data_IF_949430169280
#
_entry.id   IF_949430169280
#
_cell.length_a   1.000
_cell.length_b   1.000
_cell.length_c   1.000
_cell.angle_alpha   90.00
_cell.angle_beta   90.00
_cell.angle_gamma   90.00
#
_symmetry.space_group_name_H-M   'P 1'
#
loop_
_entity.id
_entity.type
_entity.pdbx_description
1 polymer ?
#
# COMPACT_ATOMS: atom_id res chain seq x y z
N UNK A 1 61.77 9.40 2.67
CA UNK A 1 60.81 8.36 2.87
C UNK A 1 59.81 8.50 3.48
N UNK A 2 58.57 9.63 3.18
CA UNK A 2 57.65 10.53 3.91
C UNK A 2 56.46 9.29 4.29
N UNK A 3 55.91 8.88 5.32
CA UNK A 3 54.99 7.83 5.67
C UNK A 3 53.56 8.69 5.36
N UNK A 4 52.83 8.06 4.70
CA UNK A 4 51.47 8.79 4.13
C UNK A 4 50.49 8.10 5.57
N UNK A 5 49.53 9.31 6.05
CA UNK A 5 48.71 9.45 6.71
C UNK A 5 47.76 8.78 6.44
N UNK A 6 47.70 7.50 7.65
CA UNK A 6 46.63 6.83 7.51
C UNK A 6 44.90 7.24 6.70
N UNK A 7 44.89 5.70 6.18
CA UNK A 7 43.49 5.53 5.41
C UNK A 7 42.35 5.65 6.44
N UNK A 8 41.44 6.87 6.47
CA UNK A 8 40.47 6.65 7.20
C UNK A 8 39.75 5.62 6.94
N UNK A 9 39.54 4.68 8.08
CA UNK A 9 38.45 3.80 8.23
C UNK A 9 37.31 4.40 8.03
N UNK A 10 36.29 4.08 6.92
CA UNK A 10 35.27 4.52 6.47
C UNK A 10 34.21 3.83 7.75
N UNK A 11 33.78 4.06 8.81
CA UNK A 11 32.86 3.66 9.94
C UNK A 11 31.74 3.09 8.97
N UNK A 12 31.23 3.82 8.13
CA UNK A 12 29.83 3.50 7.59
C UNK A 12 28.87 4.70 8.04
N UNK A 13 27.61 4.62 7.81
CA UNK A 13 26.68 5.44 8.03
C UNK A 13 26.58 5.18 9.49
N UNK A 14 26.17 6.73 10.19
CA UNK A 14 25.90 6.60 12.03
C UNK A 14 24.85 6.20 11.61
N UNK A 15 24.56 4.95 12.61
CA UNK A 15 23.37 4.23 13.29
C UNK A 15 23.30 4.37 14.81
N UNK A 16 22.22 4.68 14.74
CA UNK A 16 21.27 4.57 15.87
C UNK A 16 20.72 3.16 16.42
N UNK A 17 21.08 2.59 17.74
CA UNK A 17 20.70 1.34 17.87
C UNK A 17 19.96 1.41 18.93
N UNK A 18 18.87 1.26 18.80
CA UNK A 18 17.65 1.25 20.25
C UNK A 18 17.39 -0.39 20.65
N UNK A 19 18.00 -0.73 21.70
CA UNK A 19 18.10 -2.12 22.85
C UNK A 19 16.45 -1.91 23.71
N UNK A 20 15.62 -2.61 22.98
CA UNK A 20 14.50 -2.88 23.93
C UNK A 20 14.17 -3.80 24.62
N UNK A 21 14.09 -3.87 25.23
CA UNK A 21 13.15 -5.51 26.12
C UNK A 21 14.31 -6.53 26.73
N UNK A 22 15.54 -6.05 27.88
CA UNK A 22 16.24 -7.27 27.96
C UNK A 22 17.25 -7.51 26.99
N UNK A 23 17.58 -6.50 26.05
CA UNK A 23 18.24 -7.01 24.58
C UNK A 23 17.81 -8.07 23.59
N UNK A 24 16.83 -8.61 23.60
CA UNK A 24 16.42 -9.02 22.86
C UNK A 24 15.48 -8.21 21.79
N UNK A 25 15.14 -7.15 21.59
CA UNK A 25 14.73 -6.60 20.15
C UNK A 25 16.23 -5.41 20.39
N UNK A 26 16.76 -5.72 18.74
CA UNK A 26 17.67 -4.56 18.33
C UNK A 26 17.29 -3.96 17.17
N UNK A 27 16.79 -2.49 17.02
CA UNK A 27 16.54 -1.89 16.07
C UNK A 27 17.69 -1.27 15.79
N UNK A 28 17.73 -0.90 14.29
CA UNK A 28 18.94 -0.10 13.77
C UNK A 28 18.34 1.16 13.17
N UNK A 29 18.20 2.47 13.50
CA UNK A 29 17.82 3.70 12.50
C UNK A 29 19.40 4.21 12.14
N UNK A 30 19.53 4.65 10.68
CA UNK A 30 20.50 5.43 10.38
C UNK A 30 19.56 6.89 10.78
N UNK A 31 20.27 7.99 11.14
CA UNK A 31 20.40 9.37 11.34
C UNK A 31 19.63 9.70 10.25
N UNK A 32 20.12 9.53 8.83
CA UNK A 32 19.42 10.33 7.15
C UNK A 32 17.97 9.51 7.11
N UNK A 33 17.51 8.12 7.59
CA UNK A 33 16.33 7.66 7.29
C UNK A 33 14.77 8.63 8.30
N UNK A 34 15.95 8.60 9.66
CA UNK A 34 14.92 9.73 10.84
C UNK A 34 14.92 10.98 10.46
N UNK A 35 15.77 11.77 9.81
CA UNK A 35 15.62 13.39 9.31
C UNK A 35 14.29 12.98 8.08
N UNK A 36 14.65 11.88 7.14
CA UNK A 36 13.67 11.84 6.20
C UNK A 36 12.08 11.73 6.28
N UNK A 37 12.28 10.77 7.43
CA UNK A 37 10.74 10.35 7.65
C UNK A 37 10.57 11.41 8.62
N UNK A 38 11.17 12.27 9.59
CA UNK A 38 10.94 13.08 9.98
C UNK A 38 10.31 14.50 9.35
N UNK A 39 10.89 15.05 8.20
CA UNK A 39 10.76 15.75 7.23
C UNK A 39 9.72 15.74 6.50
N UNK A 40 9.20 14.01 5.90
CA UNK A 40 8.04 13.68 4.81
C UNK A 40 7.35 13.50 6.49
N UNK A 41 6.67 13.29 7.38
CA UNK A 41 5.60 13.52 8.43
C UNK A 41 5.52 14.83 8.46
N UNK A 42 6.80 15.86 8.67
CA UNK A 42 6.26 17.54 8.52
C UNK A 42 5.28 17.75 7.28
N UNK A 43 6.15 17.49 6.37
CA UNK A 43 5.64 17.78 5.04
C UNK A 43 4.25 17.48 4.79
N UNK A 44 3.77 15.89 5.30
CA UNK A 44 2.23 15.44 5.34
C UNK A 44 1.28 15.97 6.31
N UNK A 45 1.94 16.79 7.01
CA UNK A 45 0.97 17.23 8.38
C UNK A 45 0.54 18.71 7.68
N UNK A 46 1.91 19.36 7.04
CA UNK A 46 1.09 20.31 6.42
C UNK A 46 0.27 20.53 5.35
N UNK A 47 0.16 19.36 4.27
CA UNK A 47 -0.37 18.62 3.86
C UNK A 47 -2.32 18.71 3.97
N UNK A 48 -1.81 17.76 5.13
CA UNK A 48 -3.46 17.35 5.89
C UNK A 48 -4.03 18.55 5.86
N UNK A 49 -3.23 19.55 6.71
CA UNK A 49 -3.53 20.81 7.24
C UNK A 49 -3.99 21.90 6.01
N UNK A 50 -3.79 22.09 4.98
CA UNK A 50 -3.71 22.52 3.96
C UNK A 50 -5.37 21.59 2.89
N UNK A 51 -5.31 20.52 2.91
CA UNK A 51 -6.51 20.04 2.66
C UNK A 51 -7.35 20.01 3.47
N UNK A 52 -7.46 19.81 5.14
CA UNK A 52 -9.16 20.40 5.46
C UNK A 52 -9.22 21.86 5.60
N UNK A 53 -8.46 22.89 5.68
CA UNK A 53 -8.49 24.05 4.87
C UNK A 53 -9.10 24.56 3.66
N UNK A 54 -8.75 23.94 2.49
CA UNK A 54 -9.26 23.99 1.28
C UNK A 54 -10.56 22.72 0.57
N UNK A 55 -10.97 23.28 -0.05
CA UNK A 55 -12.83 22.75 -0.19
C UNK A 55 -13.72 23.55 -1.49
N UNK A 56 -14.77 23.20 -1.27
CA UNK A 56 -15.72 24.08 -2.07
C UNK A 56 -16.20 25.14 -1.28
N UNK A 57 -16.00 25.35 0.22
CA UNK A 57 -16.50 26.35 0.57
C UNK A 57 -14.42 26.49 1.94
N UNK A 58 -13.87 27.18 1.95
CA UNK A 58 -12.67 27.55 2.04
C UNK A 58 -12.64 27.75 3.45
N UNK A 59 -12.63 27.10 4.80
CA UNK A 59 -12.72 27.40 6.33
C UNK A 59 -11.17 27.89 6.65
N UNK A 60 -10.96 29.45 7.04
CA UNK A 60 -10.00 29.46 7.75
C UNK A 60 -9.53 28.22 9.22
N UNK A 61 -7.87 28.27 8.94
CA UNK A 61 -7.30 27.34 9.94
C UNK A 61 -7.68 27.30 11.31
N UNK A 62 -8.18 28.56 12.00
CA UNK A 62 -8.27 28.75 13.18
C UNK A 62 -10.18 28.12 13.69
N UNK A 63 -10.87 27.82 12.35
CA UNK A 63 -11.84 27.37 12.63
C UNK A 63 -11.80 25.76 12.60
N UNK A 64 -10.84 25.87 11.22
CA UNK A 64 -10.77 24.09 11.61
C UNK A 64 -10.49 23.40 12.71
N UNK A 65 -9.57 24.24 13.17
CA UNK A 65 -8.84 23.60 14.81
C UNK A 65 -9.73 24.04 15.74
N UNK A 66 -10.86 24.84 16.05
CA UNK A 66 -11.76 25.09 16.99
C UNK A 66 -12.88 23.30 16.41
N UNK A 67 -13.27 23.32 15.10
CA UNK A 67 -14.02 21.76 15.06
C UNK A 67 -13.12 21.07 15.23
N UNK A 68 -12.24 20.75 15.59
CA UNK A 68 -11.47 19.48 15.90
C UNK A 68 -10.98 19.40 17.63
N UNK A 69 -11.55 20.65 17.89
CA UNK A 69 -11.66 20.43 19.38
C UNK A 69 -12.99 20.35 20.25
N UNK A 70 -13.99 20.47 19.19
CA UNK A 70 -15.63 20.85 19.45
C UNK A 70 -15.67 22.12 20.00
N UNK A 71 -15.20 22.95 19.16
CA UNK A 71 -15.55 24.22 19.34
C UNK A 71 -16.13 24.72 17.48
N UNK A 72 -17.03 25.94 18.16
CA UNK A 72 -17.27 26.59 16.59
C UNK A 72 -18.47 26.00 16.35
N UNK A 73 -19.07 26.69 14.68
CA UNK A 73 -20.30 26.31 13.89
C UNK A 73 -20.63 24.71 13.55
N UNK A 74 -21.60 24.36 13.95
CA UNK A 74 -21.90 22.50 13.89
C UNK A 74 -21.94 22.81 12.16
N UNK A 75 -22.15 23.25 11.57
CA UNK A 75 -21.60 23.12 9.76
C UNK A 75 -20.45 23.34 9.47
N UNK A 76 -19.37 23.92 9.64
CA UNK A 76 -18.12 23.79 10.01
C UNK A 76 -17.53 23.07 10.66
N UNK A 77 -18.13 22.41 11.78
CA UNK A 77 -17.73 20.68 12.06
C UNK A 77 -18.55 19.62 11.18
N UNK A 78 -19.19 19.78 10.95
CA UNK A 78 -19.96 18.87 9.73
C UNK A 78 -18.97 18.54 9.06
N UNK A 79 -18.92 19.70 8.13
CA UNK A 79 -17.80 19.50 7.16
C UNK A 79 -16.67 19.11 7.26
N UNK A 80 -15.72 19.46 8.45
CA UNK A 80 -14.45 19.38 8.87
C UNK A 80 -13.92 17.93 9.37
N UNK A 81 -15.03 17.98 10.48
CA UNK A 81 -14.95 16.47 11.27
C UNK A 81 -15.73 14.87 10.58
N UNK A 82 -16.72 15.38 9.75
CA UNK A 82 -17.73 13.84 9.16
C UNK A 82 -17.35 13.90 7.73
N UNK A 83 -16.51 14.92 6.98
CA UNK A 83 -16.43 14.82 5.64
C UNK A 83 -14.71 14.58 5.19
N UNK A 84 -14.00 16.00 5.44
CA UNK A 84 -12.72 16.19 5.35
C UNK A 84 -12.19 15.36 5.94
N UNK A 85 -12.22 15.48 7.49
CA UNK A 85 -10.77 14.32 8.03
C UNK A 85 -11.03 12.66 8.00
N UNK A 86 -11.96 12.24 7.78
CA UNK A 86 -11.81 10.87 7.39
C UNK A 86 -11.30 10.60 6.10
N UNK A 87 -11.21 11.16 5.29
CA UNK A 87 -10.74 11.36 3.74
C UNK A 87 -9.52 11.68 3.87
N UNK A 88 -8.99 12.35 4.56
CA UNK A 88 -7.71 12.80 4.79
C UNK A 88 -6.67 11.98 5.65
N UNK A 89 -7.49 11.63 6.45
CA UNK A 89 -7.01 9.89 7.44
C UNK A 89 -6.81 8.86 6.76
N UNK A 90 -7.82 8.98 5.71
CA UNK A 90 -8.12 7.51 5.13
C UNK A 90 -6.79 7.61 3.61
N UNK A 91 -6.43 8.83 3.02
CA UNK A 91 -5.98 9.54 2.21
C UNK A 91 -4.19 8.78 2.67
N UNK A 92 -3.92 9.17 3.45
CA UNK A 92 -2.98 8.92 4.22
C UNK A 92 -2.62 7.56 4.49
N UNK A 93 -3.46 6.59 5.19
CA UNK A 93 -3.27 5.09 5.61
C UNK A 93 -3.25 4.27 4.15
N UNK A 94 -4.29 4.29 3.39
CA UNK A 94 -4.19 3.79 1.94
C UNK A 94 -2.77 4.42 0.88
N UNK A 95 -2.29 5.45 1.35
CA UNK A 95 -1.10 5.87 0.83
C UNK A 95 -0.19 5.44 0.86
N UNK A 96 0.01 5.28 2.54
CA UNK A 96 0.99 4.52 3.05
C UNK A 96 0.88 3.03 3.37
N UNK A 97 -0.63 2.43 2.55
CA UNK A 97 -0.14 1.18 1.83
C UNK A 97 0.17 0.38 1.19
N UNK A 98 -0.07 1.76 0.18
CA UNK A 98 0.46 1.32 -1.40
C UNK A 98 2.28 1.61 -1.22
N UNK A 99 2.57 2.49 -0.60
CA UNK A 99 4.06 3.03 0.04
C UNK A 99 4.81 1.70 0.45
N UNK A 100 4.19 0.85 1.56
CA UNK A 100 4.63 -0.26 1.66
C UNK A 100 4.93 -1.16 0.62
N UNK A 101 3.74 -1.47 -0.17
CA UNK A 101 3.41 -2.66 -0.81
C UNK A 101 4.86 -2.61 -1.92
N UNK A 102 4.30 -0.93 -2.88
CA UNK A 102 5.43 -0.37 -3.46
C UNK A 102 7.07 -1.03 -3.16
N UNK A 103 7.39 -0.89 -2.13
CA UNK A 103 8.80 -0.94 -1.52
C UNK A 103 8.61 -2.44 -1.24
N UNK A 104 8.04 -3.50 -0.68
CA UNK A 104 8.30 -4.71 -0.62
C UNK A 104 8.18 -5.14 -2.31
N UNK A 105 8.07 -5.28 -3.08
CA UNK A 105 7.71 -5.54 -4.29
C UNK A 105 8.91 -5.16 -5.31
N UNK A 106 9.74 -3.92 -4.60
CA UNK A 106 10.62 -3.24 -5.58
C UNK A 106 11.92 -4.31 -5.00
N UNK A 107 11.88 -4.42 -3.59
CA UNK A 107 13.00 -5.27 -2.90
C UNK A 107 12.76 -6.99 -3.40
N UNK A 108 11.32 -7.50 -3.89
CA UNK A 108 11.14 -8.92 -4.17
C UNK A 108 11.59 -9.06 -5.39
N UNK A 109 11.51 -7.65 -6.34
CA UNK A 109 12.54 -7.94 -7.70
C UNK A 109 13.36 -7.56 -7.61
N UNK A 110 13.94 -6.86 -7.02
CA UNK A 110 15.46 -5.98 -7.16
C UNK A 110 15.28 -5.17 -7.98
N UNK A 111 14.17 -4.57 -8.14
CA UNK A 111 14.02 -3.58 -9.58
C UNK A 111 13.24 -2.42 -8.95
N UNK A 112 13.66 -0.97 -9.36
CA UNK A 112 13.05 -0.08 -8.74
C UNK A 112 11.59 0.64 -9.45
N UNK A 113 11.64 -0.22 -10.57
CA UNK A 113 10.40 -0.24 -11.38
C UNK A 113 9.20 -1.02 -10.72
N UNK A 114 9.70 -1.66 -10.09
CA UNK A 114 9.14 -2.93 -9.18
C UNK A 114 7.58 -2.51 -9.10
N UNK A 115 6.50 -2.83 -9.38
CA UNK A 115 4.87 -2.08 -8.48
C UNK A 115 4.61 -3.49 -8.84
N UNK A 116 3.11 -3.33 -7.59
CA UNK A 116 2.04 -4.19 -7.94
C UNK A 116 0.97 -4.35 -8.75
N UNK A 117 0.85 -3.42 -9.46
CA UNK A 117 -0.19 -3.01 -10.32
C UNK A 117 0.40 -3.30 -12.06
N UNK A 118 1.86 -3.67 -12.02
CA UNK A 118 2.11 -4.27 -12.92
C UNK A 118 2.10 -5.76 -13.23
N UNK A 119 1.83 -6.72 -11.54
CA UNK A 119 1.46 -8.15 -11.70
C UNK A 119 0.27 -8.20 -11.55
N UNK A 120 -0.80 -7.36 -12.02
CA UNK A 120 -1.86 -7.39 -12.57
C UNK A 120 -2.85 -7.63 -11.34
N UNK A 121 -2.71 -7.37 -10.20
CA UNK A 121 -3.75 -7.89 -9.05
C UNK A 121 -4.53 -6.65 -8.39
N UNK A 122 -4.05 -5.36 -8.90
CA UNK A 122 -4.88 -4.34 -9.30
C UNK A 122 -6.13 -4.49 -10.25
N UNK A 123 -5.76 -5.10 -11.16
CA UNK A 123 -6.61 -5.69 -12.57
C UNK A 123 -7.90 -6.65 -12.10
N UNK A 124 -6.87 -7.75 -11.40
CA UNK A 124 -7.79 -8.87 -10.50
C UNK A 124 -8.96 -8.13 -9.61
N UNK A 125 -8.68 -7.39 -9.10
CA UNK A 125 -9.34 -6.81 -7.63
C UNK A 125 -10.62 -5.92 -8.74
N UNK A 126 -9.87 -5.50 -9.75
CA UNK A 126 -11.10 -4.58 -10.76
C UNK A 126 -12.35 -5.84 -11.34
N UNK A 127 -11.82 -6.51 -11.73
CA UNK A 127 -12.35 -7.72 -12.00
C UNK A 127 -13.52 -8.18 -11.36
N UNK A 128 -13.01 -8.13 -9.89
CA UNK A 128 -13.32 -8.77 -9.10
C UNK A 128 -15.04 -7.92 -8.02
N UNK A 129 -14.84 -6.36 -8.45
CA UNK A 129 -15.22 -5.42 -8.64
C UNK A 129 -16.49 -5.54 -10.05
N UNK A 130 -16.25 -5.57 -10.79
CA UNK A 130 -17.26 -5.82 -11.36
C UNK A 130 -18.02 -6.40 -11.63
N UNK A 131 -17.39 -7.59 -11.41
CA UNK A 131 -18.12 -9.21 -11.17
C UNK A 131 -19.60 -8.57 -10.50
N UNK A 132 -19.23 -8.25 -9.68
CA UNK A 132 -20.11 -7.82 -8.30
C UNK A 132 -21.20 -6.74 -8.35
N UNK A 133 -20.50 -5.98 -9.14
CA UNK A 133 -21.49 -4.84 -9.78
C UNK A 133 -22.58 -5.35 -10.92
N UNK A 134 -21.80 -5.43 -11.58
CA UNK A 134 -22.42 -6.30 -12.99
C UNK A 134 -23.60 -7.60 -12.84
N UNK A 135 -23.00 -8.69 -12.20
CA UNK A 135 -24.11 -9.59 -11.72
C UNK A 135 -24.42 -9.99 -10.67
N UNK A 136 -24.09 -8.99 -9.46
CA UNK A 136 -24.70 -9.38 -8.18
C UNK A 136 -25.97 -7.86 -7.59
N UNK A 137 -25.33 -6.91 -8.69
CA UNK A 137 -25.88 -6.01 -8.27
C UNK A 137 -25.63 -5.22 -6.72
N UNK A 138 -24.41 -5.86 -6.35
CA UNK A 138 -24.05 -5.40 -4.93
C UNK A 138 -23.95 -4.23 -4.16
N UNK A 139 -23.83 -3.89 -3.18
CA UNK A 139 -23.45 -2.37 -3.06
C UNK A 139 -22.35 -2.32 -2.40
N UNK A 140 -21.84 -1.44 -1.95
CA UNK A 140 -20.48 -0.62 -1.55
C UNK A 140 -19.25 -1.89 -1.44
N UNK A 141 -19.82 -2.44 0.17
CA UNK A 141 -19.45 -3.72 1.06
C UNK A 141 -18.99 -4.68 0.38
N UNK A 142 -20.15 -5.08 -0.43
CA UNK A 142 -20.16 -6.46 -1.40
C UNK A 142 -19.08 -5.97 -2.54
N UNK A 143 -19.52 -5.25 -3.36
CA UNK A 143 -18.34 -4.42 -4.00
C UNK A 143 -16.76 -4.86 -3.89
N UNK A 144 -16.51 -4.19 -2.55
CA UNK A 144 -15.09 -3.99 -1.80
C UNK A 144 -14.86 -5.53 -1.20
N UNK A 145 -15.99 -6.57 -0.63
CA UNK A 145 -15.39 -7.99 -0.57
C UNK A 145 -14.87 -8.51 -2.11
N UNK A 146 -15.88 -8.16 -3.01
CA UNK A 146 -15.62 -8.91 -4.78
C UNK A 146 -14.35 -8.20 -4.83
N UNK A 147 -13.67 -7.52 -4.94
CA UNK A 147 -12.49 -6.63 -5.04
C UNK A 147 -11.27 -7.65 -4.11
N UNK A 148 -11.67 -7.67 -3.48
CA UNK A 148 -10.49 -8.38 -2.02
C UNK A 148 -10.25 -9.74 -2.66
N UNK A 149 -11.52 -10.56 -3.15
CA UNK A 149 -11.68 -11.54 -3.42
C UNK A 149 -10.65 -11.63 -5.18
N UNK A 150 -11.06 -10.70 -5.80
CA UNK A 150 -10.66 -11.37 -6.76
C UNK A 150 -9.27 -10.24 -7.29
N UNK A 151 -8.90 -9.89 -6.77
CA UNK A 151 -7.11 -9.80 -6.28
C UNK A 151 -6.71 -10.63 -5.34
N UNK A 152 -6.82 -11.21 -4.85
CA UNK A 152 -6.57 -12.66 -3.95
C UNK A 152 -6.11 -13.40 -5.19
N UNK A 153 -7.62 -14.25 -5.57
CA UNK A 153 -7.51 -15.03 -6.16
C UNK A 153 -6.86 -14.93 -7.77
N UNK A 154 -6.43 -13.86 -8.14
CA UNK A 154 -5.78 -13.51 -9.60
C UNK A 154 -4.49 -13.46 -8.64
N UNK A 155 -3.69 -12.93 -7.46
CA UNK A 155 -2.21 -13.52 -6.80
C UNK A 155 -2.13 -14.90 -6.80
N UNK A 156 -3.36 -15.65 -6.30
CA UNK A 156 -2.84 -17.49 -5.88
C UNK A 156 -2.79 -17.96 -7.61
N UNK A 157 -3.38 -17.09 -8.73
CA UNK A 157 -3.46 -17.94 -10.14
C UNK A 157 -1.72 -17.28 -10.83
N UNK A 158 -1.40 -15.76 -10.62
CA UNK A 158 -0.37 -15.66 -10.77
C UNK A 158 1.09 -16.70 -9.99
N UNK A 159 0.91 -16.73 -9.00
CA UNK A 159 2.19 -17.23 -8.06
C UNK A 159 1.90 -18.92 -8.61
N UNK A 160 0.42 -19.58 -8.74
CA UNK A 160 0.91 -20.90 -9.04
C UNK A 160 1.59 -21.09 -10.47
N UNK A 161 1.61 -20.30 -11.67
CA UNK A 161 1.37 -20.37 -12.91
C UNK A 161 3.01 -19.83 -12.74
N UNK A 162 3.13 -18.91 -11.93
CA UNK A 162 4.91 -18.21 -11.99
C UNK A 162 5.64 -19.64 -11.26
N UNK A 163 4.90 -21.00 -10.45
CA UNK A 163 5.90 -21.72 -9.76
C UNK A 163 6.18 -22.57 -10.69
N UNK A 164 7.20 -22.85 -10.69
CA UNK A 164 8.24 -24.02 -10.95
C UNK A 164 9.59 -24.08 -10.58
N UNK A 165 9.73 -25.24 -9.73
CA UNK A 165 10.75 -25.65 -8.58
C UNK A 165 11.50 -24.29 -7.98
N UNK A 166 10.85 -23.32 -6.92
CA UNK A 166 10.62 -22.39 -6.55
C UNK A 166 10.11 -20.91 -7.33
N UNK A 167 9.68 -19.88 -7.26
CA UNK A 167 9.88 -18.88 -7.87
C UNK A 167 10.84 -17.83 -8.11
N UNK A 168 10.52 -17.76 -9.25
CA UNK A 168 11.76 -16.69 -9.88
C UNK A 168 11.79 -15.33 -9.83
N UNK A 169 11.78 -14.56 -9.43
CA UNK A 169 11.58 -13.12 -9.69
C UNK A 169 11.26 -12.62 -10.74
N UNK A 170 12.10 -12.73 -11.87
CA UNK A 170 11.77 -12.70 -12.96
C UNK A 170 10.72 -12.90 -14.12
N UNK A 171 10.21 -14.95 -13.43
CA UNK A 171 8.97 -15.25 -14.36
C UNK A 171 7.78 -14.90 -13.81
N UNK A 172 7.78 -14.48 -12.46
CA UNK A 172 6.71 -14.10 -11.88
C UNK A 172 6.03 -12.59 -12.50
N UNK A 173 7.12 -11.79 -12.78
CA UNK A 173 7.16 -10.63 -13.69
C UNK A 173 6.25 -10.68 -14.89
N UNK A 174 6.65 -11.86 -15.63
CA UNK A 174 6.27 -11.99 -17.02
C UNK A 174 5.36 -12.89 -17.06
N UNK A 175 4.56 -13.44 -15.96
CA UNK A 175 3.57 -14.18 -15.35
C UNK A 175 2.36 -13.03 -15.43
N UNK A 176 2.62 -12.58 -14.51
CA UNK A 176 1.93 -11.23 -13.97
C UNK A 176 1.13 -10.61 -14.90
N UNK A 177 2.56 -9.58 -15.62
CA UNK A 177 1.68 -8.93 -17.50
C UNK A 177 1.20 -9.95 -17.81
N UNK A 178 1.32 -10.81 -18.21
CA UNK A 178 0.43 -11.50 -18.90
C UNK A 178 -0.84 -12.03 -18.23
N UNK A 179 -1.40 -12.17 -17.24
CA UNK A 179 -2.32 -11.74 -16.47
C UNK A 179 -2.81 -10.67 -16.48
N UNK A 180 -2.16 -9.68 -15.73
CA UNK A 180 -2.95 -8.78 -15.83
C UNK A 180 -3.35 -8.29 -17.47
N UNK A 181 -3.14 -8.42 -18.84
CA UNK A 181 -3.05 -8.07 -20.10
C UNK A 181 -4.13 -8.39 -20.29
N UNK A 182 -4.48 -9.95 -19.88
CA UNK A 182 -6.03 -10.65 -20.14
C UNK A 182 -6.87 -10.51 -19.46
N UNK A 183 -6.69 -9.96 -17.67
CA UNK A 183 -8.11 -9.59 -16.88
C UNK A 183 -8.21 -8.00 -17.35
N UNK A 184 -7.47 -7.49 -17.99
CA UNK A 184 -7.54 -6.01 -18.58
C UNK A 184 -8.26 -6.10 -20.23
N UNK A 185 -8.07 -6.90 -20.36
CA UNK A 185 -9.08 -7.33 -21.65
C UNK A 185 -10.19 -7.22 -21.18
N UNK A 186 -10.41 -8.55 -20.34
CA UNK A 186 -11.61 -9.40 -20.07
C UNK A 186 -12.77 -7.60 -19.02
N UNK A 187 -12.22 -7.10 -18.46
CA UNK A 187 -12.94 -6.49 -17.82
C UNK A 187 -13.07 -4.92 -18.92
N UNK A 188 -12.54 -4.68 -20.09
CA UNK A 188 -12.82 -3.62 -21.27
C UNK A 188 -13.97 -4.75 -22.03
N UNK A 189 -14.41 -5.70 -21.92
CA UNK A 189 -15.78 -6.54 -22.45
C UNK A 189 -16.62 -6.58 -21.87
N UNK A 190 -16.45 -6.83 -20.43
CA UNK A 190 -17.77 -6.51 -19.22
C UNK A 190 -18.47 -5.26 -19.85
N UNK A 191 -17.85 -4.43 -19.23
CA UNK A 191 -17.96 -2.53 -19.65
C UNK A 191 -18.17 -2.92 -20.75
N UNK A 192 -18.16 -3.42 -22.09
CA UNK A 192 -18.90 -3.21 -23.46
C UNK A 192 -20.23 -3.26 -23.30
N UNK A 193 -20.52 -4.59 -22.40
CA UNK A 193 -21.71 -5.32 -22.71
C UNK A 193 -22.84 -4.69 -21.30
N UNK A 194 -22.06 -3.89 -20.71
CA UNK A 194 -22.99 -3.13 -19.27
C UNK A 194 -23.64 -1.98 -19.97
N UNK A 195 -25.16 -2.09 -18.99
CA UNK A 195 -25.94 -0.89 -19.68
C UNK A 195 -25.18 0.17 -18.94
N UNK A 196 -25.42 1.22 -19.80
CA UNK A 196 -24.57 2.52 -19.90
C UNK A 196 -24.27 3.26 -18.16
N UNK A 197 -25.71 3.21 -17.43
CA UNK A 197 -25.38 3.91 -15.76
C UNK A 197 -24.65 2.83 -15.15
N UNK A 198 -24.70 1.63 -15.50
CA UNK A 198 -23.39 0.25 -14.58
C UNK A 198 -22.16 0.27 -14.99
N UNK A 199 -21.64 0.85 -16.38
CA UNK A 199 -20.51 1.22 -17.20
C UNK A 199 -20.36 2.52 -16.46
N UNK A 200 -21.25 3.22 -16.19
CA UNK A 200 -20.44 4.55 -15.82
C UNK A 200 -20.13 4.46 -14.15
N UNK A 201 -20.37 4.05 -13.71
CA UNK A 201 -20.71 3.50 -11.95
C UNK A 201 -19.23 2.53 -11.63
N UNK A 202 -19.43 1.88 -12.75
CA UNK A 202 -18.14 0.59 -12.78
C UNK A 202 -16.93 1.72 -13.55
N UNK A 203 -17.04 2.92 -13.93
CA UNK A 203 -15.38 3.78 -14.74
C UNK A 203 -15.70 4.37 -13.65
N UNK A 204 -16.25 4.80 -12.76
CA UNK A 204 -15.88 5.65 -12.19
C UNK A 204 -15.33 4.99 -10.43
N UNK A 205 -15.66 3.69 -10.69
CA UNK A 205 -14.72 2.75 -9.16
C UNK A 205 -13.32 2.21 -10.28
N UNK A 206 -13.38 2.15 -11.18
CA UNK A 206 -11.65 1.54 -12.05
C UNK A 206 -11.01 3.13 -11.93
N UNK A 207 -11.57 4.15 -11.74
CA UNK A 207 -10.59 5.31 -11.61
C UNK A 207 -10.05 5.75 -10.75
N UNK A 208 -10.92 5.25 -8.91
CA UNK A 208 -10.15 5.01 -7.83
C UNK A 208 -10.69 6.39 -7.65
N UNK A 209 -10.90 6.53 -6.17
CA UNK A 209 -11.82 7.65 -5.77
C UNK A 209 -11.93 7.64 -3.83
N UNK A 210 -11.32 8.70 -3.35
CA UNK A 210 -11.87 9.18 -1.54
C UNK A 210 -13.24 9.73 -1.16
N UNK A 211 -13.95 9.94 -2.60
CA UNK A 211 -15.11 10.61 -2.40
C UNK A 211 -16.38 9.80 -1.53
N UNK A 212 -17.19 10.13 -0.44
CA UNK A 212 -17.56 9.69 -0.12
C UNK A 212 -17.22 8.44 0.78
N UNK A 213 -15.87 8.79 1.46
CA UNK A 213 -15.58 7.47 2.68
C UNK A 213 -15.37 8.46 3.80
N UNK A 214 -15.86 7.53 4.45
CA UNK A 214 -16.30 8.21 5.90
C UNK A 214 -15.53 7.44 7.09
N UNK A 215 -16.10 8.04 8.43
CA UNK A 215 -15.07 7.07 9.72
C UNK A 215 -15.45 5.62 9.33
N UNK A 216 -17.21 5.20 8.65
CA UNK A 216 -17.35 3.08 8.60
C UNK A 216 -16.20 2.77 8.30
N UNK A 217 -15.26 3.48 7.12
CA UNK A 217 -14.15 2.90 6.17
C UNK A 217 -12.74 2.95 7.26
N UNK A 218 -13.12 4.02 7.57
CA UNK A 218 -11.78 4.55 8.59
C UNK A 218 -10.94 3.72 9.40
N UNK A 219 -12.13 3.21 10.21
CA UNK A 219 -11.94 2.40 11.41
C UNK A 219 -11.65 0.92 11.29
N UNK A 220 -12.32 0.47 10.53
CA UNK A 220 -11.42 -0.89 9.75
C UNK A 220 -10.24 -0.99 9.32
N UNK A 221 -9.98 0.32 7.94
CA UNK A 221 -8.57 0.31 7.62
C UNK A 221 -7.79 0.79 8.77
N UNK A 222 -8.01 1.29 9.13
CA UNK A 222 -6.85 1.95 10.53
C UNK A 222 -6.69 1.13 11.14
N UNK A 223 -7.43 -0.15 11.98
CA UNK A 223 -7.25 -0.86 12.60
C UNK A 223 -6.33 -2.32 11.84
N UNK A 224 -6.67 -2.56 10.32
CA UNK A 224 -5.48 -3.24 9.92
C UNK A 224 -4.35 -2.95 9.68
N UNK A 225 -4.36 -1.63 9.25
CA UNK A 225 -2.70 -0.81 8.83
C UNK A 225 -2.17 -0.44 9.98
N UNK A 226 -2.89 -0.03 11.19
CA UNK A 226 -1.99 0.41 12.09
C UNK A 226 -1.94 -0.75 13.36
N UNK A 227 -2.71 -2.03 13.21
CA UNK A 227 -2.23 -3.19 14.26
C UNK A 227 -1.78 -4.24 13.56
N UNK A 228 -2.04 -4.63 12.39
CA UNK A 228 -1.80 -6.00 11.58
C UNK A 228 -0.47 -5.50 10.91
N UNK A 229 -0.70 -5.10 9.88
CA UNK A 229 0.67 -4.27 9.20
C UNK A 229 1.70 -4.38 10.04
N UNK A 230 2.74 -3.38 11.16
CA UNK A 230 3.56 -3.31 11.62
C UNK A 230 4.26 -4.16 12.13
N UNK A 231 3.45 -5.49 12.98
CA UNK A 231 4.58 -6.10 13.45
C UNK A 231 4.79 -7.00 12.14
N UNK A 232 3.93 -7.56 11.06
CA UNK A 232 4.18 -8.26 9.88
C UNK A 232 5.35 -7.82 9.33
N UNK A 233 5.16 -6.38 9.01
CA UNK A 233 6.70 -5.90 8.48
C UNK A 233 7.80 -5.58 9.36
N UNK A 234 7.58 -5.61 10.53
CA UNK A 234 8.87 -5.67 11.79
C UNK A 234 10.05 -7.00 11.57
N UNK A 235 8.44 -8.36 11.22
CA UNK A 235 8.64 -9.88 11.72
C UNK A 235 9.57 -10.15 10.06
N UNK A 236 9.55 -9.23 8.83
CA UNK A 236 9.45 -9.52 7.34
C UNK A 236 10.57 -8.88 7.10
N UNK A 237 11.03 -8.18 7.77
CA UNK A 237 12.38 -6.49 7.56
C UNK A 237 13.65 -7.04 7.21
N UNK A 238 13.70 -8.39 8.36
CA UNK A 238 15.33 -8.58 8.19
C UNK A 238 15.67 -10.12 7.22
N UNK A 239 14.14 -10.58 6.72
CA UNK A 239 14.65 -11.46 5.74
C UNK A 239 14.56 -11.12 4.39
N UNK A 240 13.88 -9.67 4.10
CA UNK A 240 13.70 -8.97 3.13
C UNK A 240 15.15 -8.33 3.01
N UNK A 241 15.95 -7.64 3.96
CA UNK A 241 17.12 -7.22 3.14
C UNK A 241 18.22 -8.00 3.07
N UNK A 242 17.87 -9.92 3.54
CA UNK A 242 18.96 -10.77 3.16
C UNK A 242 18.60 -11.48 2.46
N UNK A 243 17.29 -11.36 1.47
CA UNK A 243 16.90 -11.48 0.09
C UNK A 243 17.41 -10.80 -0.82
N UNK A 244 17.40 -8.91 -0.52
CA UNK A 244 18.04 -8.17 -1.45
C UNK A 244 19.51 -8.76 -1.79
N UNK A 245 20.43 -9.08 -0.69
CA UNK A 245 22.05 -9.94 -1.03
C UNK A 245 22.09 -11.05 -1.90
N UNK A 246 21.14 -11.39 -2.54
CA UNK A 246 21.39 -12.35 -3.08
C UNK A 246 20.62 -14.00 -2.52
N UNK A 247 19.61 -14.97 -3.36
CA UNK A 247 19.05 -16.10 -3.02
C UNK A 247 19.99 -16.71 -2.42
N UNK A 248 20.95 -16.80 -2.69
CA UNK A 248 22.64 -18.04 -1.78
C UNK A 248 22.58 -17.66 -1.00
N UNK A 249 22.81 -16.04 -0.67
CA UNK A 249 23.15 -15.54 0.48
C UNK A 249 22.43 -15.81 1.77
N UNK A 250 20.90 -15.86 1.33
CA UNK A 250 19.86 -15.94 2.05
C UNK A 250 19.65 -16.91 2.68
N UNK A 251 19.80 -18.10 1.59
CA UNK A 251 19.85 -19.68 2.40
C UNK A 251 21.11 -19.70 2.96
N UNK A 252 22.44 -19.07 2.77
CA UNK A 252 23.40 -19.34 3.40
C UNK A 252 22.95 -18.68 5.20
N UNK A 253 22.23 -18.00 5.31
CA UNK A 253 22.17 -17.54 6.58
C UNK A 253 20.54 -17.82 7.36
N UNK A 254 20.21 -19.27 6.69
CA UNK A 254 19.24 -19.57 7.44
C UNK A 254 17.77 -19.22 6.56
N UNK A 255 17.67 -18.36 5.94
CA UNK A 255 16.47 -17.83 5.56
C UNK A 255 15.97 -18.87 4.84
N UNK A 256 14.64 -18.75 4.84
CA UNK A 256 13.90 -19.96 3.41
C UNK A 256 13.34 -18.61 2.31
N UNK A 257 14.16 -18.88 1.68
CA UNK A 257 13.87 -17.95 0.60
C UNK A 257 12.27 -17.78 -0.40
N UNK A 258 12.14 -19.42 -0.58
CA UNK A 258 10.73 -19.35 -1.21
C UNK A 258 9.21 -19.10 -0.06
N UNK A 259 9.52 -19.22 1.52
CA UNK A 259 9.02 -18.74 2.12
C UNK A 259 8.08 -17.41 2.44
N UNK A 260 9.62 -16.89 2.52
CA UNK A 260 9.92 -15.72 3.03
C UNK A 260 9.33 -14.79 1.53
N UNK A 261 9.35 -15.08 0.21
CA UNK A 261 9.07 -14.16 -0.76
C UNK A 261 7.54 -14.56 -0.51
N UNK A 262 6.88 -15.92 -0.37
CA UNK A 262 5.41 -16.11 -0.70
C UNK A 262 4.90 -14.91 0.37
N UNK A 263 5.09 -15.05 1.67
CA UNK A 263 4.60 -14.25 2.74
C UNK A 263 4.85 -12.80 2.40
N UNK A 264 5.85 -12.26 1.47
CA UNK A 264 5.83 -10.70 1.28
C UNK A 264 5.15 -10.09 0.05
N UNK A 265 5.16 -11.44 -0.49
CA UNK A 265 3.93 -11.55 -1.70
C UNK A 265 2.43 -11.36 -1.31
N UNK A 266 2.07 -11.89 -0.32
CA UNK A 266 0.65 -11.99 0.15
C UNK A 266 0.60 -10.76 1.00
N UNK A 267 1.21 -9.96 1.85
CA UNK A 267 1.46 -8.95 2.35
C UNK A 267 1.26 -7.77 1.47
N UNK A 268 2.37 -7.89 0.48
CA UNK A 268 2.03 -6.68 -0.42
C UNK A 268 0.81 -6.76 -2.07
N UNK A 269 0.17 -7.95 -2.06
CA UNK A 269 -0.87 -8.33 -2.40
C UNK A 269 -2.38 -7.51 -1.64
N UNK A 270 -2.36 -8.36 -0.42
CA UNK A 270 -3.25 -7.79 0.52
C UNK A 270 -3.12 -6.17 1.13
N UNK A 271 -2.20 -5.47 1.03
CA UNK A 271 -1.89 -4.13 1.14
C UNK A 271 -2.93 -3.44 -0.05
N UNK A 272 -2.27 -3.30 -1.10
CA UNK A 272 -2.82 -3.70 -2.90
C UNK A 272 -4.65 -3.70 -2.66
N UNK A 273 -4.55 -4.76 -2.50
CA UNK A 273 -6.25 -4.99 -2.16
C UNK A 273 -7.33 -4.61 -1.42
N UNK A 274 -6.78 -4.34 0.27
CA UNK A 274 -7.14 -3.04 0.91
C UNK A 274 -7.25 -1.75 0.19
N UNK A 275 -6.56 -2.07 -0.35
CA UNK A 275 -6.70 0.02 -1.03
C UNK A 275 -7.54 0.35 -2.21
N UNK A 276 -7.22 -1.03 -3.00
CA UNK A 276 -8.07 -1.24 -3.92
C UNK A 276 -9.86 -1.48 -3.53
N UNK A 277 -9.75 -1.98 -2.58
CA UNK A 277 -11.18 -2.39 -1.84
C UNK A 277 -11.91 -0.80 -1.65
N UNK A 278 -11.46 -0.52 -0.57
CA UNK A 278 -11.58 0.90 -0.21
C UNK A 278 -11.49 1.78 -0.87
N UNK A 279 -10.75 2.67 -1.84
CA UNK A 279 -10.94 3.39 -2.82
C UNK A 279 -11.15 3.03 -4.10
N UNK A 280 -10.79 2.00 -4.59
CA UNK A 280 -10.94 1.76 -5.84
C UNK A 280 -9.60 1.39 -6.78
N UNK A 281 -9.22 1.15 -7.66
CA UNK A 281 -7.74 0.68 -8.16
C UNK A 281 -7.06 2.01 -8.10
N UNK A 282 -5.74 2.28 -7.19
CA UNK A 282 -5.03 3.36 -7.13
C UNK A 282 -3.67 3.13 -7.67
N UNK A 283 -3.39 3.35 -9.29
CA UNK A 283 -1.92 3.21 -9.24
C UNK A 283 -0.96 3.97 -8.30
N UNK A 284 0.33 3.06 -8.55
CA UNK A 284 1.65 4.20 -7.97
C UNK A 284 2.59 4.77 -8.99
#
# INVERSE_FOLDING_TARGET
MTVQPSSRIDFGRSVHVVRGFRGRLSARFDRLSIFTGLALAILSLGIAAISLTSGKYPIALINVLGALVGQGDDMVRMIVVEWRLPRVALAFLLGGALAMSGAIFQSLTRNPLGSPDIIGFSAGSYTGALVVILLLSGGYYETAAGALIGGIVTAMAVYLLAYRRGVQGFRLIVVGIGVAAMLSAFNAWMIREAELQVAMSAAIWGAGSLNGLGFEQLVPVAVVLCIVVPPLTLLLSRPMRQLEMGDDMARASGVNANRTRLLLMVLGVALTAIVTAAAGPVSL
#
